data_IF_786640880382
#
_entry.id   IF_786640880382
#
_cell.length_a   1.000
_cell.length_b   1.000
_cell.length_c   1.000
_cell.angle_alpha   90.00
_cell.angle_beta   90.00
_cell.angle_gamma   90.00
#
_symmetry.space_group_name_H-M   'P 1'
#
loop_
_entity.id
_entity.type
_entity.pdbx_description
1 polymer ?
#
# COMPACT_ATOMS: atom_id res chain seq x y z
N UNK A 1 9.30 -2.89 -6.02
CA UNK A 1 8.31 -3.20 -5.31
C UNK A 1 8.36 -5.02 -5.35
N UNK A 2 8.41 -5.71 -3.91
CA UNK A 2 8.73 -7.33 -4.40
C UNK A 2 7.46 -7.54 -4.09
N UNK A 3 7.55 -9.13 -4.34
CA UNK A 3 6.40 -10.10 -4.28
C UNK A 3 5.55 -10.02 -2.85
N UNK A 4 6.05 -9.52 -1.67
CA UNK A 4 5.80 -9.26 -0.29
C UNK A 4 5.37 -7.96 -0.28
N UNK A 5 5.50 -7.23 -1.11
CA UNK A 5 4.36 -5.58 -0.98
C UNK A 5 5.60 -5.02 -0.27
N UNK A 6 6.68 -5.04 -0.11
CA UNK A 6 7.62 -4.19 0.23
C UNK A 6 8.19 -3.04 -0.57
N UNK A 7 8.13 -1.90 -0.65
CA UNK A 7 8.83 -1.18 -1.83
C UNK A 7 10.37 -1.05 -1.46
N UNK A 8 10.64 -1.76 -2.29
CA UNK A 8 12.31 -1.29 -2.67
C UNK A 8 13.42 -0.28 -2.83
N UNK A 9 12.10 0.82 -4.03
CA UNK A 9 12.22 2.23 -3.94
C UNK A 9 11.00 2.67 -4.17
N UNK A 10 11.29 4.21 -4.12
CA UNK A 10 9.86 4.78 -4.46
C UNK A 10 10.41 6.30 -4.46
N UNK A 11 9.49 7.39 -5.43
CA UNK A 11 9.67 8.98 -5.32
C UNK A 11 9.13 8.91 -3.77
N UNK A 12 9.42 10.50 -3.55
CA UNK A 12 8.76 11.56 -2.82
C UNK A 12 7.16 11.80 -2.60
N UNK A 13 6.73 11.33 -3.73
CA UNK A 13 5.12 12.05 -3.94
C UNK A 13 4.70 10.44 -3.40
N UNK A 14 5.17 8.97 -3.87
CA UNK A 14 4.79 7.40 -3.03
C UNK A 14 4.63 8.04 -1.57
N UNK A 15 6.07 8.58 -1.29
CA UNK A 15 6.06 8.75 0.14
C UNK A 15 4.93 9.33 0.85
N UNK A 16 4.53 10.19 1.06
CA UNK A 16 3.18 11.18 1.25
C UNK A 16 2.31 11.02 0.36
N UNK A 17 1.66 9.82 -0.02
CA UNK A 17 0.69 9.77 -1.06
C UNK A 17 -0.48 9.31 -0.14
N UNK A 18 -0.19 8.51 1.06
CA UNK A 18 -1.49 8.55 2.37
C UNK A 18 -1.50 9.27 3.35
N UNK A 19 0.06 9.23 3.75
CA UNK A 19 0.64 9.81 5.38
C UNK A 19 2.41 9.76 4.57
N UNK A 20 3.17 10.01 5.82
CA UNK A 20 4.81 9.76 5.64
C UNK A 20 5.16 8.61 5.76
N UNK A 21 5.28 8.03 4.80
CA UNK A 21 5.59 6.64 4.82
C UNK A 21 7.21 6.15 5.61
N UNK A 22 8.28 7.30 5.42
CA UNK A 22 9.73 7.42 6.12
C UNK A 22 9.86 7.76 7.30
N UNK A 23 8.67 7.89 7.87
CA UNK A 23 8.07 8.32 9.38
C UNK A 23 8.02 6.76 10.19
N UNK A 24 7.23 5.93 9.77
CA UNK A 24 7.38 4.35 10.17
C UNK A 24 8.75 4.12 9.73
N UNK A 25 9.14 2.54 10.91
CA UNK A 25 10.49 2.25 10.60
C UNK A 25 10.75 1.13 9.77
N UNK A 26 11.39 1.10 8.62
CA UNK A 26 11.70 0.50 7.47
C UNK A 26 11.53 -1.25 7.47
N UNK A 27 11.21 -1.80 8.68
CA UNK A 27 10.54 -2.80 8.83
C UNK A 27 8.71 -3.01 9.10
N UNK A 28 8.31 -1.83 9.20
CA UNK A 28 6.81 -1.82 9.18
C UNK A 28 6.43 -0.70 7.83
N UNK A 29 7.11 -0.90 6.74
CA UNK A 29 6.80 0.01 5.62
C UNK A 29 6.26 -1.14 4.41
N UNK A 30 6.05 -1.97 4.83
CA UNK A 30 5.64 -3.16 3.84
C UNK A 30 4.09 -2.47 3.72
N UNK A 31 3.69 -2.39 2.42
CA UNK A 31 2.27 -1.73 2.08
C UNK A 31 1.07 -2.63 2.41
N UNK A 32 1.51 -4.01 2.22
CA UNK A 32 0.54 -5.13 2.40
C UNK A 32 -0.29 -5.08 3.72
N UNK A 33 0.64 -4.89 4.79
CA UNK A 33 0.69 -5.01 6.12
C UNK A 33 0.54 -3.56 6.49
N UNK A 34 0.39 -2.46 5.71
CA UNK A 34 0.23 -0.92 6.57
C UNK A 34 -1.38 -1.49 5.83
N UNK A 35 -2.14 -1.32 5.04
CA UNK A 35 -3.45 -1.60 4.78
C UNK A 35 -4.48 -2.33 5.69
N UNK A 36 -3.65 -3.52 6.41
CA UNK A 36 -3.88 -3.87 7.47
C UNK A 36 -3.93 -3.51 8.92
N UNK A 37 -3.43 -2.69 9.43
CA UNK A 37 -2.64 -2.31 10.42
C UNK A 37 -2.90 -0.75 10.89
N UNK A 38 -2.55 -0.38 9.99
CA UNK A 38 -2.24 1.26 9.91
C UNK A 38 -3.40 2.29 9.99
N UNK A 39 -3.52 3.30 11.11
CA UNK A 39 -4.76 3.78 11.01
C UNK A 39 -5.15 4.95 9.73
N UNK A 40 -4.19 6.04 9.07
CA UNK A 40 -4.36 6.49 7.86
C UNK A 40 -4.11 5.78 6.38
N UNK A 41 -3.54 4.40 6.64
CA UNK A 41 -3.99 3.39 5.70
C UNK A 41 -5.46 3.06 5.49
N UNK A 42 -6.00 2.39 6.90
CA UNK A 42 -7.22 2.19 6.57
C UNK A 42 -8.27 3.25 6.52
N UNK A 43 -8.39 4.76 6.80
CA UNK A 43 -8.91 5.23 6.66
C UNK A 43 -8.87 5.95 5.47
N UNK A 44 -7.47 5.94 4.53
CA UNK A 44 -6.82 6.28 3.27
C UNK A 44 -8.01 5.58 2.68
N UNK A 45 -8.28 4.75 2.50
CA UNK A 45 -9.57 3.92 1.19
C UNK A 45 -10.67 3.81 1.71
N UNK A 46 -11.87 4.78 1.03
CA UNK A 46 -13.01 4.75 1.01
C UNK A 46 -13.53 3.46 0.86
N UNK A 47 -13.24 2.98 -0.06
CA UNK A 47 -13.76 0.55 -0.03
C UNK A 47 -12.77 0.17 0.52
N UNK A 48 -12.27 0.69 1.81
CA UNK A 48 -10.97 -0.21 2.37
C UNK A 48 -10.67 -1.44 2.60
N UNK A 49 -12.18 -2.43 2.77
CA UNK A 49 -12.63 -4.38 2.83
C UNK A 49 -12.15 -4.61 1.48
N UNK A 50 -12.37 -3.75 0.55
CA UNK A 50 -12.23 -4.29 -0.87
C UNK A 50 -10.43 -4.20 -1.50
N UNK A 51 -10.17 -3.03 -1.10
CA UNK A 51 -8.41 -3.16 -1.14
C UNK A 51 -7.97 -3.90 -0.19
N UNK A 52 -8.33 -4.14 0.57
CA UNK A 52 -8.01 -5.63 1.31
C UNK A 52 -7.96 -6.55 0.68
N UNK A 53 -9.45 -7.05 -0.22
CA UNK A 53 -9.25 -8.37 -0.29
C UNK A 53 -8.33 -8.48 -1.60
N UNK A 54 -8.17 -7.13 -2.23
CA UNK A 54 -7.53 -7.23 -3.70
C UNK A 54 -6.01 -7.04 -3.36
N UNK A 55 -5.12 -6.72 -2.36
CA UNK A 55 -3.79 -6.64 -1.56
C UNK A 55 -3.93 -8.64 -1.14
N UNK A 56 -4.78 -9.43 -0.55
CA UNK A 56 -4.99 -10.61 0.05
C UNK A 56 -4.76 -11.52 -1.49
N UNK A 57 -5.75 -11.23 -2.60
CA UNK A 57 -5.87 -11.89 -3.42
C UNK A 57 -4.41 -12.12 -4.46
N UNK A 58 -3.53 -10.73 -4.03
CA UNK A 58 -2.65 -10.29 -4.91
C UNK A 58 -1.52 -11.54 -3.84
N UNK A 59 -1.14 -11.23 -2.54
CA UNK A 59 -0.30 -12.11 -1.73
C UNK A 59 -1.11 -13.43 -1.98
N UNK A 60 -2.25 -13.99 -2.08
CA UNK A 60 -1.98 -15.60 -2.15
C UNK A 60 -1.59 -15.89 -3.90
N UNK A 61 -1.39 -15.42 -4.96
CA UNK A 61 -1.29 -15.36 -6.45
C UNK A 61 0.15 -15.20 -6.09
N UNK A 62 1.34 -14.06 -5.52
CA UNK A 62 2.58 -14.38 -5.06
C UNK A 62 3.03 -15.85 -4.44
N UNK A 63 2.18 -15.98 -3.38
CA UNK A 63 2.31 -17.38 -2.16
C UNK A 63 2.23 -18.63 -3.30
N UNK A 64 1.55 -18.52 -3.97
CA UNK A 64 1.16 -20.59 -5.02
C UNK A 64 2.32 -20.08 -5.80
N UNK A 65 3.08 -18.99 -6.39
CA UNK A 65 4.42 -19.12 -7.40
C UNK A 65 5.83 -19.24 -6.68
N UNK A 66 5.63 -18.82 -5.25
CA UNK A 66 7.22 -18.97 -4.37
C UNK A 66 6.89 -19.80 -2.81
N UNK A 67 5.76 -20.21 -2.62
CA UNK A 67 5.41 -20.98 -1.46
C UNK A 67 6.77 -21.64 -0.40
N UNK A 68 7.87 -21.59 -1.34
CA UNK A 68 8.73 -22.27 -0.36
C UNK A 68 10.31 -20.96 0.05
N UNK A 69 9.74 -19.78 -0.42
CA UNK A 69 10.43 -18.47 -0.16
C UNK A 69 9.96 -18.28 0.96
N UNK A 70 11.51 -18.05 2.11
CA UNK A 70 11.19 -17.69 3.56
C UNK A 70 10.71 -16.41 3.78
N UNK A 71 11.07 -15.40 2.62
CA UNK A 71 9.86 -14.15 3.11
C UNK A 71 8.52 -14.20 3.84
N UNK A 72 7.80 -15.24 3.29
CA UNK A 72 6.23 -15.38 3.18
C UNK A 72 6.10 -15.35 4.92
N UNK A 73 7.08 -16.25 5.31
CA UNK A 73 6.21 -17.08 6.83
C UNK A 73 6.57 -15.66 8.16
N UNK A 74 7.25 -15.13 8.00
CA UNK A 74 7.32 -13.68 8.55
C UNK A 74 6.09 -12.45 8.64
N UNK A 75 5.80 -12.37 7.02
CA UNK A 75 4.80 -11.82 6.89
C UNK A 75 3.93 -11.99 7.37
N UNK A 76 3.08 -13.09 6.38
CA UNK A 76 2.07 -14.24 6.84
C UNK A 76 1.91 -14.24 8.47
N UNK A 77 2.38 -14.46 9.41
CA UNK A 77 2.55 -14.07 11.30
C UNK A 77 2.36 -12.98 11.24
N UNK A 78 2.74 -11.95 11.44
CA UNK A 78 2.37 -10.69 11.80
C UNK A 78 1.06 -10.26 11.29
N UNK A 79 0.83 -10.59 9.84
CA UNK A 79 -0.43 -10.26 9.37
C UNK A 79 -1.90 -11.05 10.33
N UNK A 80 -1.43 -12.41 10.42
CA UNK A 80 -2.49 -13.12 10.81
C UNK A 80 -2.68 -12.84 12.59
N UNK A 81 -1.47 -12.59 13.16
CA UNK A 81 -1.53 -11.52 14.40
C UNK A 81 -2.14 -10.47 14.13
N UNK A 82 -1.81 -9.30 13.47
CA UNK A 82 -2.59 -7.81 14.26
C UNK A 82 -4.16 -7.94 13.40
N UNK A 83 -4.09 -8.61 12.43
CA UNK A 83 -5.61 -8.64 11.62
C UNK A 83 -6.32 -9.75 11.56
N UNK A 84 -7.72 -9.66 12.05
CA UNK A 84 -8.75 -10.48 11.91
C UNK A 84 -9.41 -10.48 10.59
N UNK A 85 -9.20 -9.24 10.09
CA UNK A 85 -9.81 -9.11 8.64
C UNK A 85 -8.91 -9.84 7.73
N UNK A 86 -7.54 -9.67 7.65
CA UNK A 86 -6.54 -10.57 7.13
C UNK A 86 -6.68 -11.98 6.95
N UNK A 87 -6.99 -12.79 8.51
CA UNK A 87 -7.19 -13.62 8.34
C UNK A 87 -8.23 -14.54 7.66
N UNK A 88 -9.76 -13.78 8.00
CA UNK A 88 -10.76 -13.89 7.58
C UNK A 88 -10.72 -14.13 5.58
N UNK A 89 -10.46 -12.52 5.27
CA UNK A 89 -9.90 -12.54 4.12
C UNK A 89 -8.95 -13.84 2.89
N UNK A 90 -8.06 -14.64 3.71
CA UNK A 90 -7.06 -15.21 3.53
C UNK A 90 -7.67 -16.28 3.66
N UNK A 91 -8.32 -16.60 4.30
CA UNK A 91 -9.21 -18.34 4.95
C UNK A 91 -10.64 -18.08 3.38
N UNK A 92 -11.08 -17.04 3.27
CA UNK A 92 -12.07 -17.15 1.96
C UNK A 92 -11.58 -17.66 0.69
N UNK A 93 -10.21 -17.68 0.39
CA UNK A 93 -9.49 -17.56 -0.98
C UNK A 93 -10.20 -17.16 -2.01
N UNK A 94 -11.15 -16.21 -1.67
CA UNK A 94 -11.58 -15.64 -3.07
C UNK A 94 -10.45 -14.79 -3.76
N UNK A 95 -10.25 -15.19 -4.83
CA UNK A 95 -9.26 -14.97 -5.88
C UNK A 95 -10.22 -13.89 -6.63
N UNK A 96 -10.03 -12.34 -5.86
CA UNK A 96 -10.92 -11.50 -7.09
C UNK A 96 -10.16 -11.75 -8.11
N UNK A 97 -11.34 -11.88 -9.32
CA UNK A 97 -10.79 -11.82 -10.78
C UNK A 97 -10.92 -10.61 -11.51
N UNK A 98 -11.50 -9.52 -10.73
CA UNK A 98 -11.85 -7.79 -11.68
C UNK A 98 -10.64 -6.90 -10.78
N UNK A 99 -9.66 -6.85 -11.19
CA UNK A 99 -8.67 -5.40 -10.34
C UNK A 99 -9.09 -4.83 -10.40
N UNK A 100 -9.98 -3.65 -9.76
CA UNK A 100 -9.89 -2.40 -9.99
C UNK A 100 -9.31 -1.00 -10.33
N UNK A 101 -10.27 -0.85 -10.81
CA UNK A 101 -9.59 -0.19 -12.59
C UNK A 101 -8.81 1.02 -11.71
N UNK A 102 -9.87 1.77 -11.31
CA UNK A 102 -9.22 2.73 -10.35
C UNK A 102 -9.82 2.49 -8.58
N UNK A 103 -8.06 3.20 -8.31
CA UNK A 103 -8.07 3.09 -6.41
C UNK A 103 -8.65 4.41 -6.19
N UNK A 104 -9.69 4.99 -5.07
CA UNK A 104 -9.57 5.90 -4.46
C UNK A 104 -8.86 6.25 -2.83
N UNK A 105 -8.03 7.23 -2.93
CA UNK A 105 -6.68 7.04 -1.61
C UNK A 105 -7.21 8.31 -1.52
N UNK A 106 -7.56 8.74 0.07
CA UNK A 106 -7.53 9.92 0.76
C UNK A 106 -5.69 10.67 1.53
N UNK A 107 -5.65 11.09 0.21
CA UNK A 107 -4.32 12.13 1.05
C UNK A 107 -4.35 12.39 1.69
N UNK A 108 -3.79 12.43 3.25
CA UNK A 108 -3.70 13.42 4.45
C UNK A 108 -3.24 14.91 3.55
N UNK A 109 -2.57 14.85 2.71
CA UNK A 109 -1.66 16.37 2.42
C UNK A 109 -2.46 17.40 1.21
N UNK A 110 -3.27 16.07 0.27
CA UNK A 110 -3.79 16.92 -1.20
C UNK A 110 -5.32 16.47 -1.21
N UNK A 111 -5.96 15.72 -0.52
CA UNK A 111 -7.10 15.39 -0.26
C UNK A 111 -7.32 14.11 -1.46
N UNK A 112 -8.85 13.96 -1.86
CA UNK A 112 -9.29 12.50 -2.37
C UNK A 112 -8.14 12.56 -3.64
N UNK A 113 -7.63 11.45 -4.26
CA UNK A 113 -7.40 10.86 -4.84
C UNK A 113 -7.70 9.86 -6.10
N UNK A 114 -7.78 9.82 -7.32
CA UNK A 114 -8.16 8.88 -8.38
C UNK A 114 -7.29 8.31 -8.91
N UNK A 115 -6.87 6.80 -8.83
CA UNK A 115 -5.66 6.62 -9.53
C UNK A 115 -5.75 5.22 -10.43
N UNK A 116 -5.19 5.16 -11.25
CA UNK A 116 -5.44 3.98 -12.08
C UNK A 116 -3.73 3.19 -11.67
N UNK A 117 -3.26 2.02 -11.19
CA UNK A 117 -2.29 1.11 -11.21
C UNK A 117 -2.01 0.60 -12.32
N UNK A 118 -0.64 1.22 -12.52
CA UNK A 118 -0.25 0.15 -13.63
C UNK A 118 1.32 -1.13 -13.22
N UNK A 119 0.99 -2.01 -13.00
CA UNK A 119 2.14 -2.85 -12.99
C UNK A 119 3.22 -3.14 -14.09
N UNK A 120 4.17 -2.91 -13.97
CA UNK A 120 5.16 -3.57 -14.85
C UNK A 120 6.10 -4.51 -14.22
N UNK A 121 6.60 -5.77 -15.08
CA UNK A 121 7.43 -6.81 -14.20
C UNK A 121 8.98 -6.34 -15.10
N UNK A 122 9.64 -6.55 -14.13
CA UNK A 122 11.51 -6.16 -14.76
C UNK A 122 11.80 -7.48 -15.56
N UNK A 123 12.27 -7.32 -16.47
CA UNK A 123 12.98 -7.94 -17.01
C UNK A 123 13.94 -9.38 -16.45
N UNK A 124 14.90 -8.24 -16.11
CA UNK A 124 16.01 -9.48 -15.08
C UNK A 124 15.31 -10.07 -13.56
N UNK A 125 14.79 -9.25 -12.92
CA UNK A 125 13.88 -9.52 -11.84
C UNK A 125 12.29 -9.93 -12.20
N UNK A 126 11.83 -10.44 -12.50
CA UNK A 126 10.67 -10.73 -12.77
C UNK A 126 9.48 -10.75 -11.14
N UNK A 127 10.03 -11.02 -10.58
CA UNK A 127 9.61 -11.22 -9.20
C UNK A 127 9.62 -10.08 -8.33
N UNK A 128 10.38 -8.92 -9.10
CA UNK A 128 9.87 -7.12 -8.85
C UNK A 128 9.24 -6.61 -9.91
N UNK A 129 8.65 -5.95 -9.26
CA UNK A 129 7.52 -4.89 -10.05
C UNK A 129 8.08 -2.97 -9.80
N UNK A 130 7.96 -2.71 -10.78
CA UNK A 130 7.60 -0.44 -10.94
C UNK A 130 5.83 -0.83 -10.90
N UNK A 131 5.18 0.08 -9.71
CA UNK A 131 4.28 -0.17 -9.67
C UNK A 131 3.97 1.63 -10.13
N UNK A 132 2.93 2.16 -11.32
CA UNK A 132 3.21 3.63 -11.39
C UNK A 132 1.43 3.88 -11.05
N UNK A 133 1.00 4.83 -9.92
CA UNK A 133 -0.25 5.64 -9.82
C UNK A 133 -0.77 6.63 -11.00
N UNK A 134 -1.37 6.63 -12.18
CA UNK A 134 -1.63 7.60 -12.87
C UNK A 134 -2.93 8.11 -12.54
N UNK A 135 -3.30 9.65 -12.01
CA UNK A 135 -4.43 9.74 -12.13
C UNK A 135 -5.21 9.88 -13.31
N UNK A 136 -6.68 9.21 -12.43
CA UNK A 136 -8.07 9.02 -13.77
C UNK A 136 -8.33 10.56 -14.36
N UNK A 137 -8.24 11.57 -13.12
CA UNK A 137 -8.82 12.80 -13.78
C UNK A 137 -7.65 14.17 -13.80
N UNK A 138 -8.36 15.32 -14.32
CA UNK A 138 -7.64 16.63 -13.92
C UNK A 138 -7.57 16.76 -12.61
N UNK A 139 -8.19 16.52 -11.73
CA UNK A 139 -8.13 16.89 -10.46
C UNK A 139 -7.49 16.41 -9.96
N UNK A 140 -6.93 14.86 -9.77
CA UNK A 140 -5.94 14.15 -9.38
C UNK A 140 -5.06 14.47 -9.96
N UNK A 141 -4.55 14.69 -10.80
CA UNK A 141 -3.48 14.97 -11.48
C UNK A 141 -3.15 16.81 -11.01
N UNK A 142 -3.87 17.88 -10.89
CA UNK A 142 -3.02 18.67 -9.94
C UNK A 142 -2.97 18.61 -8.62
N UNK A 143 -3.74 17.82 -7.62
CA UNK A 143 -3.27 17.53 -6.22
C UNK A 143 -2.18 16.81 -6.73
N UNK A 144 -1.64 15.99 -7.21
CA UNK A 144 -0.45 15.34 -7.39
C UNK A 144 0.96 16.22 -7.50
N UNK A 145 0.30 17.45 -8.58
CA UNK A 145 1.07 18.25 -8.75
C UNK A 145 1.38 19.51 -8.00
N UNK A 146 0.27 19.55 -7.24
CA UNK A 146 0.49 20.26 -5.94
C UNK A 146 1.36 19.25 -4.77
N UNK A 147 1.18 18.06 -4.90
CA UNK A 147 1.83 17.16 -3.64
C UNK A 147 3.31 17.30 -3.79
N UNK A 148 3.71 17.05 -5.00
CA UNK A 148 5.13 17.07 -5.44
C UNK A 148 5.81 18.58 -5.42
N UNK A 149 4.89 19.64 -5.48
CA UNK A 149 5.28 21.50 -5.01
C UNK A 149 5.40 21.40 -3.76
N UNK A 150 4.61 20.73 -3.15
CA UNK A 150 4.54 21.10 -1.29
C UNK A 150 6.05 20.62 -0.85
N UNK A 151 6.31 19.38 -1.72
CA UNK A 151 7.51 18.68 -0.94
C UNK A 151 8.88 19.15 -1.69
N UNK A 152 8.33 19.30 -3.03
CA UNK A 152 9.76 20.80 -3.30
C UNK A 152 10.15 21.95 -2.68
N UNK A 153 9.19 22.19 -2.31
CA UNK A 153 9.19 23.45 -0.86
C UNK A 153 9.72 23.22 0.40
N UNK A 154 9.50 22.32 1.23
CA UNK A 154 9.64 21.52 2.00
C UNK A 154 8.59 21.85 3.14
N UNK A 155 7.01 21.90 2.12
CA UNK A 155 6.03 22.24 2.82
C UNK A 155 5.10 21.13 3.49
N UNK A 156 5.77 20.11 3.10
CA UNK A 156 5.13 18.48 3.73
C UNK A 156 6.04 17.90 5.19
N UNK A 157 4.83 18.89 6.37
CA UNK A 157 5.44 18.18 7.53
C UNK A 157 4.96 16.56 7.47
N UNK A 158 6.13 15.67 8.47
CA UNK A 158 5.96 14.91 8.24
C UNK A 158 4.69 14.73 9.91
N UNK A 159 4.09 13.18 9.88
CA UNK A 159 2.76 13.09 10.73
C UNK A 159 2.18 13.69 11.21
N UNK A 160 0.74 14.20 10.83
CA UNK A 160 0.19 14.72 11.74
C UNK A 160 0.35 13.70 13.24
N UNK A 161 0.68 14.06 14.12
CA UNK A 161 0.75 12.78 15.72
C UNK A 161 1.32 11.61 15.24
N UNK A 162 2.64 11.39 15.48
CA UNK A 162 2.38 9.59 15.76
C UNK A 162 1.48 9.20 17.22
N UNK A 163 0.30 8.94 16.59
CA UNK A 163 -0.26 8.49 17.86
C UNK A 163 0.51 6.22 17.17
N UNK A 164 1.31 6.46 18.30
CA UNK A 164 1.88 5.10 18.66
C UNK A 164 1.07 3.93 18.22
N UNK A 165 0.89 2.92 17.08
CA UNK A 165 0.71 2.06 16.89
C UNK A 165 0.58 1.53 17.87
N UNK A 166 -0.96 1.17 18.95
CA UNK A 166 -0.97 0.69 19.84
C UNK A 166 -0.03 -0.77 19.93
N UNK A 167 0.92 -0.98 21.16
CA UNK A 167 1.44 -2.73 21.14
C UNK A 167 0.20 -3.62 21.22
N UNK A 168 0.04 -4.53 20.81
CA UNK A 168 -0.27 -5.70 20.90
C UNK A 168 -0.26 -6.27 21.86
N UNK A 169 -1.15 -6.14 23.04
CA UNK A 169 -1.67 -6.97 24.08
C UNK A 169 -1.39 -8.25 23.53
#
# INVERSE_FOLDING_TARGET
MNPWFEPLAYNASFRFMIDDLEALPEADRNCAYLHFTHPDWIAGHSDHEQECAAVVAKLRAYYGETVTDPGWEPLLSRLRAESPLFVRLWDQADVSTHPRRVKRIRSLHVGNLSVRTLTMLLQENPRNRVVVYQPEDRTTQERLEELAARIARGAVDGPATVRRLRPAT
#
